data_IF_898785937577
#
_entry.id   IF_898785937577
#
_cell.length_a   1.000
_cell.length_b   1.000
_cell.length_c   1.000
_cell.angle_alpha   90.00
_cell.angle_beta   90.00
_cell.angle_gamma   90.00
#
_symmetry.space_group_name_H-M   'P 1'
#
loop_
_entity.id
_entity.type
_entity.pdbx_description
1 polymer ?
#
# COMPACT_ATOMS: atom_id res chain seq x y z
N UNK A 1 19.71 -16.19 11.90
CA UNK A 1 18.83 -15.11 12.09
C UNK A 1 19.60 -13.93 12.80
N UNK A 2 19.68 -13.08 12.40
CA UNK A 2 20.24 -11.63 13.07
C UNK A 2 19.13 -10.76 13.40
N UNK A 3 18.81 -10.37 15.39
CA UNK A 3 17.61 -10.49 15.84
C UNK A 3 17.68 -8.50 15.93
N UNK A 4 17.07 -8.66 14.91
CA UNK A 4 16.76 -6.91 14.39
C UNK A 4 16.03 -6.21 15.70
N UNK A 5 15.17 -7.30 16.58
CA UNK A 5 14.31 -6.67 17.28
C UNK A 5 15.33 -6.45 19.00
N UNK A 6 16.42 -7.26 18.92
CA UNK A 6 17.27 -7.42 20.37
C UNK A 6 16.75 -6.09 21.57
N UNK A 7 16.68 -5.25 21.14
CA UNK A 7 16.48 -3.94 22.08
C UNK A 7 14.87 -3.59 22.05
N UNK A 8 14.19 -3.89 21.53
CA UNK A 8 12.85 -3.40 21.39
C UNK A 8 12.00 -3.90 21.99
N UNK A 9 10.79 -3.00 22.75
CA UNK A 9 9.80 -3.20 23.49
C UNK A 9 9.29 -4.67 23.27
N UNK A 10 8.58 -6.09 23.45
CA UNK A 10 7.90 -6.09 23.27
C UNK A 10 6.42 -5.82 21.95
N UNK A 11 5.91 -4.95 22.49
CA UNK A 11 4.56 -4.30 22.65
C UNK A 11 4.76 -3.81 20.69
N UNK A 12 5.72 -2.82 21.09
CA UNK A 12 6.75 -2.34 19.55
C UNK A 12 7.14 -3.11 18.53
N UNK A 13 7.49 -4.26 19.12
CA UNK A 13 7.84 -5.41 17.52
C UNK A 13 6.59 -5.66 17.06
N UNK A 14 5.15 -6.29 17.71
CA UNK A 14 4.51 -6.65 17.57
C UNK A 14 3.65 -5.52 16.60
N UNK A 15 3.71 -4.42 16.96
CA UNK A 15 3.21 -3.28 16.02
C UNK A 15 3.77 -3.05 14.79
N UNK A 16 4.94 -3.51 14.44
CA UNK A 16 5.90 -2.86 13.71
C UNK A 16 5.77 -4.02 12.93
N UNK A 17 5.78 -4.94 12.90
CA UNK A 17 5.14 -6.31 12.35
C UNK A 17 3.81 -6.28 11.72
N UNK A 18 2.89 -6.11 12.49
CA UNK A 18 1.37 -5.80 11.76
C UNK A 18 1.20 -4.50 11.12
N UNK A 19 2.26 -3.38 11.02
CA UNK A 19 2.30 -2.55 9.95
C UNK A 19 2.84 -2.91 8.60
N UNK A 20 3.49 -3.62 8.99
CA UNK A 20 4.62 -4.36 7.68
C UNK A 20 3.84 -5.19 6.74
N UNK A 21 3.02 -6.03 7.65
CA UNK A 21 2.18 -7.09 7.11
C UNK A 21 1.29 -6.24 6.33
N UNK A 22 0.44 -5.17 7.11
CA UNK A 22 -0.77 -4.17 6.25
C UNK A 22 0.00 -3.46 4.86
N UNK A 23 1.16 -3.15 5.25
CA UNK A 23 1.54 -2.09 3.61
C UNK A 23 1.92 -3.46 2.75
N UNK A 24 2.00 -4.65 2.92
CA UNK A 24 2.57 -5.51 2.21
C UNK A 24 1.31 -5.97 1.58
N UNK A 25 -0.02 -5.81 2.52
CA UNK A 25 -1.27 -6.36 2.03
C UNK A 25 -1.53 -5.10 1.23
N UNK A 26 -1.73 -4.30 1.71
CA UNK A 26 -2.16 -2.88 0.87
C UNK A 26 -1.34 -2.52 -0.62
N UNK A 27 -0.01 -2.85 -0.61
CA UNK A 27 0.47 -2.86 -2.15
C UNK A 27 0.42 -4.53 -3.20
N UNK A 28 -0.23 -5.59 -2.39
CA UNK A 28 -0.63 -6.50 -3.42
C UNK A 28 -1.72 -6.73 -3.39
N UNK A 29 -2.85 -5.66 -2.99
CA UNK A 29 -4.21 -5.48 -3.29
C UNK A 29 -4.34 -4.54 -4.57
N UNK A 30 -3.45 -3.24 -4.28
CA UNK A 30 -3.76 -2.23 -5.42
C UNK A 30 -2.98 -3.37 -6.85
N UNK A 31 -2.09 -3.74 -6.63
CA UNK A 31 -1.66 -4.26 -8.16
C UNK A 31 -2.71 -5.23 -8.17
N UNK A 32 -3.41 -6.08 -7.52
CA UNK A 32 -4.14 -6.98 -8.24
C UNK A 32 -5.12 -6.01 -8.82
N UNK A 33 -5.88 -4.76 -8.46
CA UNK A 33 -6.71 -4.01 -8.82
C UNK A 33 -5.85 -3.64 -10.13
N UNK A 34 -5.11 -2.87 -10.53
CA UNK A 34 -4.62 -2.66 -11.83
C UNK A 34 -4.09 -3.70 -13.08
N UNK A 35 -3.81 -5.10 -12.14
CA UNK A 35 -3.50 -6.14 -12.87
C UNK A 35 -4.64 -6.56 -13.90
N UNK A 36 -5.73 -6.26 -13.66
CA UNK A 36 -6.61 -6.58 -14.28
C UNK A 36 -7.18 -6.08 -15.21
N UNK A 37 -6.02 -4.73 -15.55
CA UNK A 37 -6.37 -3.68 -16.78
C UNK A 37 -5.04 -3.53 -17.58
N UNK A 38 -4.02 -4.58 -17.02
CA UNK A 38 -2.64 -4.60 -17.33
C UNK A 38 -2.35 -2.83 -17.17
N UNK A 39 -2.46 -2.46 -16.10
CA UNK A 39 -2.20 -1.06 -15.97
C UNK A 39 -0.82 -1.04 -14.40
N UNK A 40 0.50 -0.11 -14.92
CA UNK A 40 1.48 0.02 -13.98
C UNK A 40 0.96 0.64 -12.81
N UNK A 41 -0.20 1.55 -12.82
CA UNK A 41 -0.38 2.54 -11.36
C UNK A 41 -1.75 3.21 -12.15
N UNK A 42 -2.12 3.38 -11.02
CA UNK A 42 -3.30 4.48 -11.16
C UNK A 42 -3.52 5.71 -12.40
N UNK A 43 -2.37 6.34 -13.29
CA UNK A 43 -2.05 7.10 -14.10
C UNK A 43 -2.25 6.52 -14.99
N UNK A 44 -1.51 5.35 -15.50
CA UNK A 44 -1.91 4.45 -16.41
C UNK A 44 -3.25 3.74 -16.76
N UNK A 45 -4.03 3.33 -15.67
CA UNK A 45 -5.37 3.51 -15.76
C UNK A 45 -6.50 3.78 -16.11
N UNK A 46 -6.27 5.73 -15.25
CA UNK A 46 -7.09 6.72 -15.60
C UNK A 46 -6.84 7.28 -17.18
N UNK A 47 -5.68 6.48 -17.98
CA UNK A 47 -5.36 7.47 -19.29
C UNK A 47 -6.25 6.30 -20.20
N UNK A 48 -5.95 5.47 -19.96
CA UNK A 48 -6.98 3.90 -20.54
C UNK A 48 -8.55 4.18 -20.86
N UNK A 49 -8.75 4.45 -19.63
CA UNK A 49 -10.19 4.94 -19.24
C UNK A 49 -10.37 5.91 -20.06
N UNK A 50 -9.77 7.35 -20.10
CA UNK A 50 -10.26 8.17 -21.12
C UNK A 50 -9.99 8.68 -22.54
N UNK A 51 -8.68 7.37 -22.76
CA UNK A 51 -9.12 7.13 -23.82
C UNK A 51 -9.43 5.97 -24.68
N UNK A 52 -11.06 5.64 -23.46
CA UNK A 52 -11.76 4.59 -24.38
C UNK A 52 -11.33 3.29 -24.45
N UNK A 53 -10.10 3.02 -23.90
CA UNK A 53 -9.37 1.26 -24.35
C UNK A 53 -10.36 0.96 -23.67
N UNK A 54 -10.64 1.14 -22.44
CA UNK A 54 -11.19 0.10 -20.99
C UNK A 54 -12.78 0.67 -21.14
N UNK A 55 -14.05 -0.23 -20.65
CA UNK A 55 -14.96 0.50 -19.96
C UNK A 55 -14.83 1.28 -18.70
N UNK A 56 -15.56 2.45 -18.46
CA UNK A 56 -15.10 3.53 -17.40
C UNK A 56 -15.79 2.56 -16.29
N UNK A 57 -16.92 1.62 -16.66
CA UNK A 57 -17.50 0.91 -15.37
C UNK A 57 -16.84 -0.47 -15.72
N UNK A 58 -16.25 -1.56 -14.33
CA UNK A 58 -15.93 -0.77 -13.63
C UNK A 58 -14.51 -0.08 -13.37
N UNK A 59 -14.46 0.27 -14.11
CA UNK A 59 -12.40 0.62 -14.20
C UNK A 59 -12.22 1.72 -13.32
N UNK A 60 -13.43 2.61 -13.48
CA UNK A 60 -13.08 3.47 -12.64
C UNK A 60 -13.60 3.73 -11.13
N UNK A 61 -14.05 3.07 -11.00
CA UNK A 61 -14.12 2.54 -9.48
C UNK A 61 -12.57 1.69 -8.94
N UNK A 62 -12.37 0.90 -9.68
CA UNK A 62 -11.10 0.33 -9.46
C UNK A 62 -9.87 1.22 -9.54
N UNK A 63 -9.82 2.14 -10.07
CA UNK A 63 -8.87 3.26 -10.10
C UNK A 63 -9.08 3.95 -8.90
N UNK A 64 -10.16 4.51 -8.49
CA UNK A 64 -9.96 5.36 -7.21
C UNK A 64 -9.91 4.34 -5.78
N UNK A 65 -10.40 2.93 -6.16
CA UNK A 65 -9.95 1.98 -5.11
C UNK A 65 -8.18 1.84 -5.10
N UNK A 66 -7.95 1.43 -6.28
CA UNK A 66 -6.14 1.34 -6.13
C UNK A 66 -5.34 2.98 -5.94
N UNK A 67 -6.28 3.87 -6.07
CA UNK A 67 -5.43 4.87 -5.53
C UNK A 67 -5.94 5.27 -4.06
N UNK A 68 -6.97 5.14 -3.27
CA UNK A 68 -7.58 4.73 -2.10
C UNK A 68 -6.52 4.12 -1.35
N UNK A 69 -5.49 2.89 -2.06
CA UNK A 69 -5.08 1.82 -1.09
C UNK A 69 -3.60 2.53 -0.95
N UNK A 70 -3.13 3.53 -2.33
CA UNK A 70 -1.61 3.96 -2.40
C UNK A 70 -1.93 5.10 -0.96
N UNK A 71 -2.65 5.84 -0.66
CA UNK A 71 -3.09 6.97 0.01
C UNK A 71 -3.08 6.19 1.25
N UNK A 72 -3.89 4.94 1.68
CA UNK A 72 -3.84 4.38 2.66
C UNK A 72 -2.24 3.79 3.04
N UNK A 73 -1.65 3.42 2.32
CA UNK A 73 -0.18 2.86 2.10
C UNK A 73 0.97 3.91 3.21
N UNK A 74 0.71 4.94 2.43
CA UNK A 74 1.17 6.05 2.45
C UNK A 74 1.42 7.02 3.84
N UNK A 75 -0.25 7.05 4.38
CA UNK A 75 -0.37 7.09 5.90
C UNK A 75 -0.06 5.98 6.80
N UNK A 76 -0.02 4.59 6.80
CA UNK A 76 0.51 3.57 7.66
C UNK A 76 1.82 3.37 7.69
N UNK A 77 2.84 4.28 6.48
CA UNK A 77 4.07 4.32 6.44
C UNK A 77 4.85 5.28 6.96
N UNK A 78 3.72 7.10 7.36
CA UNK A 78 4.11 7.50 8.23
C UNK A 78 3.94 6.89 9.82
N UNK A 79 2.81 6.33 9.66
CA UNK A 79 2.83 5.85 11.21
C UNK A 79 4.12 4.26 11.49
N UNK A 80 3.95 3.57 10.69
CA UNK A 80 5.76 2.98 11.04
C UNK A 80 6.28 3.99 11.39
N UNK A 81 7.14 4.84 10.64
CA UNK A 81 8.32 5.30 10.29
C UNK A 81 8.15 6.27 12.10
N UNK A 82 6.85 6.85 12.67
CA UNK A 82 6.87 7.32 14.11
C UNK A 82 7.05 6.54 15.09
N UNK A 83 6.90 5.49 14.82
CA UNK A 83 7.03 3.80 15.64
C UNK A 83 8.26 4.06 15.57
N UNK A 84 8.86 3.86 14.60
CA UNK A 84 10.41 3.21 14.50
C UNK A 84 11.12 4.60 15.05
N UNK A 85 10.83 5.69 14.95
CA UNK A 85 12.11 7.33 15.76
C UNK A 85 11.05 6.92 17.25
N UNK A 86 10.12 7.01 17.63
CA UNK A 86 9.73 6.31 19.05
C UNK A 86 10.96 5.34 19.49
N UNK A 87 11.27 4.40 18.78
CA UNK A 87 12.37 3.28 19.57
C UNK A 87 13.63 3.60 19.18
N UNK A 88 13.80 4.94 18.91
CA UNK A 88 15.60 5.51 18.44
C UNK A 88 16.33 4.43 17.54
N UNK A 89 15.65 4.01 16.64
CA UNK A 89 15.91 3.62 15.10
C UNK A 89 16.06 4.63 14.17
#
# INVERSE_FOLDING_TARGET
MTHFFRNLPNEAARQIDALSRLLYDLREDRKRLLAAYGAADEAALFARIAAGEVDEHPAYEHYLGAKTLADTRETIRGQLRALLLAQGA
#
